data_IF_149540143624
#
_entry.id   IF_149540143624
#
_cell.length_a   1.000
_cell.length_b   1.000
_cell.length_c   1.000
_cell.angle_alpha   90.00
_cell.angle_beta   90.00
_cell.angle_gamma   90.00
#
_symmetry.space_group_name_H-M   'P 1'
#
loop_
_entity.id
_entity.type
_entity.pdbx_description
1 polymer ?
#
# COMPACT_ATOMS: atom_id res chain seq x y z
N UNK A 1 -6.26 73.20 -50.43
CA UNK A 1 -4.24 72.60 -50.52
C UNK A 1 -4.48 71.61 -49.40
N UNK A 2 -5.08 70.34 -49.82
CA UNK A 2 -3.90 68.91 -49.40
C UNK A 2 -3.16 68.99 -47.95
N UNK A 3 -4.12 68.36 -47.02
CA UNK A 3 -3.29 67.67 -46.17
C UNK A 3 -3.84 65.87 -45.87
N UNK A 4 -3.05 65.49 -46.19
CA UNK A 4 -3.05 63.86 -46.44
C UNK A 4 -3.41 62.89 -44.76
N UNK A 5 -4.28 62.47 -44.99
CA UNK A 5 -4.57 61.82 -43.28
C UNK A 5 -4.05 60.15 -43.40
N UNK A 6 -2.64 60.32 -42.61
CA UNK A 6 -1.69 58.71 -42.57
C UNK A 6 -2.84 57.92 -41.76
N UNK A 7 -3.07 56.54 -42.05
CA UNK A 7 -4.06 55.92 -41.21
C UNK A 7 -2.92 54.56 -41.12
N UNK A 8 -2.77 54.40 -39.45
CA UNK A 8 -2.03 54.08 -39.01
C UNK A 8 -2.59 52.68 -38.42
N UNK A 9 -2.22 51.40 -39.29
CA UNK A 9 -3.21 50.38 -39.03
C UNK A 9 -2.06 49.68 -37.77
N UNK A 10 -2.73 49.50 -36.65
CA UNK A 10 -2.02 48.60 -35.94
C UNK A 10 -2.35 47.04 -35.45
N UNK A 11 -1.47 46.46 -36.19
CA UNK A 11 -1.69 44.94 -36.31
C UNK A 11 -1.36 44.33 -34.91
N UNK A 12 -2.72 44.13 -34.65
CA UNK A 12 -2.44 43.01 -33.15
C UNK A 12 -2.49 41.47 -33.89
N UNK A 13 -1.28 41.38 -33.24
CA UNK A 13 -0.26 39.51 -33.60
C UNK A 13 -0.84 39.42 -32.53
N UNK A 14 -2.01 38.33 -32.36
CA UNK A 14 -2.43 37.25 -31.17
C UNK A 14 -1.60 36.38 -31.43
N UNK A 15 -0.62 36.17 -30.71
CA UNK A 15 0.07 35.12 -30.22
C UNK A 15 -0.75 33.58 -29.54
N UNK A 16 -0.94 32.73 -30.09
CA UNK A 16 -1.52 31.55 -30.23
C UNK A 16 -0.82 30.70 -29.38
N UNK A 17 -0.63 30.94 -27.74
CA UNK A 17 0.14 29.72 -26.96
C UNK A 17 -0.73 28.55 -26.83
N UNK A 18 -0.02 27.67 -28.03
CA UNK A 18 0.28 25.97 -27.73
C UNK A 18 0.28 25.88 -26.64
N UNK A 19 -0.49 25.66 -25.74
CA UNK A 19 -0.26 24.26 -24.62
C UNK A 19 -0.16 23.46 -24.96
N UNK A 20 0.85 22.69 -25.08
CA UNK A 20 1.45 21.53 -25.35
C UNK A 20 0.92 20.44 -23.97
N UNK A 21 0.08 20.52 -23.20
CA UNK A 21 -0.35 19.37 -22.61
C UNK A 21 0.27 18.07 -22.46
N UNK A 22 1.32 18.08 -22.20
CA UNK A 22 1.76 16.25 -22.44
C UNK A 22 0.23 15.54 -21.56
N UNK A 23 -0.46 14.87 -22.07
CA UNK A 23 -1.59 14.30 -21.50
C UNK A 23 -0.43 12.53 -20.87
N UNK A 24 -0.61 12.16 -19.97
CA UNK A 24 -0.04 11.24 -19.30
C UNK A 24 -0.50 10.31 -19.78
N UNK A 25 0.08 8.79 -20.83
CA UNK A 25 -1.02 7.98 -20.83
C UNK A 25 -1.98 7.54 -19.76
N UNK A 26 -3.18 7.19 -19.22
CA UNK A 26 -4.07 6.25 -19.27
C UNK A 26 -3.71 5.28 -18.67
N UNK A 27 -3.41 4.66 -17.69
CA UNK A 27 -2.12 3.25 -17.55
C UNK A 27 -3.95 2.61 -16.96
N UNK A 28 -4.06 1.06 -17.48
CA UNK A 28 -5.18 0.09 -17.30
C UNK A 28 -5.17 -0.06 -15.50
N UNK A 29 -5.85 -0.51 -15.40
CA UNK A 29 -5.67 -1.05 -13.47
C UNK A 29 -4.24 -2.03 -13.37
N UNK A 30 -4.59 -3.48 -14.28
CA UNK A 30 -3.75 -4.31 -14.74
C UNK A 30 -2.18 -3.68 -14.72
N UNK A 31 -1.90 -2.43 -14.96
CA UNK A 31 -0.11 -2.17 -14.76
C UNK A 31 0.31 -0.75 -13.61
N UNK A 32 -0.68 -0.50 -12.75
CA UNK A 32 -0.76 -0.10 -12.04
C UNK A 32 -0.79 -0.70 -10.52
N UNK A 33 -2.01 -1.43 -10.34
CA UNK A 33 -3.06 -2.16 -8.93
C UNK A 33 -2.02 -3.31 -8.97
N UNK A 34 -1.27 -3.55 -7.71
CA UNK A 34 -0.18 -4.38 -7.29
C UNK A 34 -1.62 -5.28 -7.05
N UNK A 35 -0.83 -7.07 -7.26
CA UNK A 35 -0.90 -8.33 -6.93
C UNK A 35 -1.36 -7.92 -4.96
N UNK A 36 -2.34 -8.85 -4.74
CA UNK A 36 -2.37 -8.78 -3.19
C UNK A 36 -1.18 -9.61 -2.62
N UNK A 37 -0.96 -9.19 -1.36
CA UNK A 37 -0.33 -10.24 -0.67
C UNK A 37 -0.63 -11.31 -0.50
N UNK A 38 0.44 -12.56 -0.19
CA UNK A 38 0.00 -13.84 0.05
C UNK A 38 0.73 -14.41 1.09
N UNK A 39 -0.17 -15.75 1.44
CA UNK A 39 0.16 -16.62 2.75
C UNK A 39 0.34 -15.55 3.97
N UNK A 40 -0.61 -14.75 4.23
CA UNK A 40 -0.69 -14.61 4.99
C UNK A 40 -1.72 -15.27 6.63
N UNK A 41 -0.94 -14.74 7.69
CA UNK A 41 -1.21 -15.47 8.84
C UNK A 41 -1.21 -14.78 10.07
N UNK A 42 -2.43 -14.96 11.15
CA UNK A 42 -2.15 -14.59 12.46
C UNK A 42 -1.40 -15.38 13.43
N UNK A 43 -1.08 -14.84 14.26
CA UNK A 43 -0.46 -15.68 15.70
C UNK A 43 -0.58 -14.68 16.76
N UNK A 44 -0.54 -15.39 17.92
CA UNK A 44 -0.38 -14.88 19.17
C UNK A 44 1.17 -14.65 19.73
N UNK A 45 1.83 -13.22 19.72
CA UNK A 45 1.91 -13.23 20.96
C UNK A 45 2.37 -12.90 22.45
N UNK A 46 3.46 -12.58 22.90
CA UNK A 46 2.94 -12.18 24.33
C UNK A 46 2.78 -10.16 24.57
N UNK A 47 3.30 -10.12 23.41
CA UNK A 47 2.71 -8.28 23.27
C UNK A 47 1.93 -7.90 21.96
N UNK A 48 1.27 -9.00 21.70
CA UNK A 48 -0.21 -8.79 20.57
C UNK A 48 -0.57 -9.88 19.56
N UNK A 49 -0.69 -9.68 18.86
CA UNK A 49 -1.67 -10.74 17.35
C UNK A 49 -0.22 -9.86 16.80
N UNK A 50 0.62 -11.04 16.22
CA UNK A 50 1.29 -10.95 14.95
C UNK A 50 1.36 -11.45 13.73
N UNK A 51 1.15 -10.63 12.69
CA UNK A 51 0.63 -10.85 11.57
C UNK A 51 2.23 -11.32 10.16
N UNK A 52 2.24 -11.91 9.76
CA UNK A 52 2.79 -12.61 9.11
C UNK A 52 2.29 -12.47 7.10
N UNK A 53 2.95 -11.89 6.42
CA UNK A 53 2.37 -12.28 4.56
C UNK A 53 4.07 -12.11 3.51
N UNK A 54 3.50 -12.66 2.91
CA UNK A 54 4.75 -12.15 2.13
C UNK A 54 4.27 -11.20 0.80
N UNK A 55 4.98 -10.05 0.80
CA UNK A 55 5.15 -8.85 -0.38
C UNK A 55 4.51 -9.65 -2.01
N UNK A 56 3.89 -8.74 -2.67
CA UNK A 56 3.98 -9.31 -3.94
C UNK A 56 5.05 -8.30 -4.41
N UNK A 57 5.76 -8.80 -5.70
CA UNK A 57 6.51 -8.35 -6.68
C UNK A 57 6.05 -8.03 -8.23
N UNK A 58 4.90 -8.04 -8.04
CA UNK A 58 3.96 -7.68 -9.60
C UNK A 58 2.57 -6.84 -9.50
N UNK A 59 2.34 -6.45 -10.61
CA UNK A 59 0.81 -6.33 -10.45
C UNK A 59 0.39 -6.90 -11.44
N UNK A 60 -1.06 -6.64 -11.17
CA UNK A 60 -2.04 -7.97 -11.62
C UNK A 60 -2.35 -8.19 -12.71
N UNK A 61 -1.60 -7.53 -13.79
CA UNK A 61 -1.05 -8.01 -15.14
C UNK A 61 0.44 -8.82 -15.05
N UNK A 62 0.76 -9.18 -14.14
CA UNK A 62 1.92 -9.98 -13.88
C UNK A 62 3.02 -8.97 -14.07
N UNK A 63 3.56 -7.43 -14.94
CA UNK A 63 4.53 -6.80 -15.18
C UNK A 63 4.69 -6.97 -13.47
N UNK A 64 6.30 -6.36 -13.50
CA UNK A 64 7.16 -6.23 -12.42
C UNK A 64 6.84 -4.91 -11.96
N UNK A 65 6.50 -4.91 -10.52
CA UNK A 65 6.59 -3.52 -9.64
C UNK A 65 7.94 -3.55 -8.81
N UNK A 66 8.32 -2.08 -9.19
CA UNK A 66 9.22 -1.74 -8.43
C UNK A 66 8.77 -0.29 -7.35
N UNK A 67 7.23 -0.23 -7.34
CA UNK A 67 7.08 0.95 -6.74
C UNK A 67 6.24 0.53 -5.40
N UNK A 68 6.03 -0.38 -4.80
CA UNK A 68 5.56 -1.14 -3.86
C UNK A 68 5.76 0.34 -3.01
N UNK A 69 4.97 0.49 -2.26
CA UNK A 69 4.69 1.60 -0.83
C UNK A 69 4.99 1.40 -0.03
N UNK A 70 3.84 0.38 0.10
CA UNK A 70 3.81 -0.70 1.75
C UNK A 70 2.68 -1.19 2.00
N UNK A 71 1.73 -1.30 3.03
CA UNK A 71 0.64 -1.76 3.33
C UNK A 71 0.05 -1.46 4.33
N UNK A 72 -1.68 -1.26 4.40
CA UNK A 72 -2.38 -1.11 5.46
C UNK A 72 -2.74 -2.83 5.91
N UNK A 73 -2.89 -2.47 7.30
CA UNK A 73 -3.46 -3.33 8.28
C UNK A 73 -4.85 -3.43 8.91
N UNK A 74 -5.59 -4.28 8.28
CA UNK A 74 -6.77 -3.67 8.88
C UNK A 74 -7.56 -4.92 9.53
N UNK A 75 -8.40 -4.26 10.40
CA UNK A 75 -8.81 -5.41 11.18
C UNK A 75 -10.34 -5.24 11.69
N UNK A 76 -10.94 -6.25 11.75
CA UNK A 76 -12.79 -6.05 12.28
C UNK A 76 -12.75 -7.26 13.42
N UNK A 77 -13.54 -7.10 14.64
CA UNK A 77 -13.92 -7.56 15.36
C UNK A 77 -14.58 -9.13 15.12
N UNK A 78 -14.27 -10.13 16.09
CA UNK A 78 -15.19 -11.52 16.09
C UNK A 78 -15.22 -12.23 14.77
N UNK A 79 -16.55 -12.32 14.39
CA UNK A 79 -17.37 -13.18 14.01
C UNK A 79 -18.16 -11.79 12.83
N UNK A 80 -18.98 -12.33 11.59
CA UNK A 80 -19.54 -11.48 10.75
C UNK A 80 -19.24 -10.67 10.27
N UNK A 81 -19.97 -9.53 9.56
CA UNK A 81 -19.71 -8.77 8.54
C UNK A 81 -19.06 -7.10 8.85
N UNK A 82 -18.82 -7.08 10.24
CA UNK A 82 -18.36 -5.87 10.68
C UNK A 82 -17.42 -5.81 10.08
N UNK A 83 -17.23 -4.53 9.98
CA UNK A 83 -16.31 -3.28 9.47
C UNK A 83 -14.82 -3.34 9.50
N UNK A 84 -13.95 -3.62 8.17
CA UNK A 84 -12.74 -3.68 8.67
C UNK A 84 -12.52 -2.03 9.19
N UNK A 85 -11.66 -1.74 10.47
CA UNK A 85 -11.21 -0.36 10.37
C UNK A 85 -9.40 -0.80 10.48
N UNK A 86 -8.88 0.15 9.66
CA UNK A 86 -7.42 0.46 9.23
C UNK A 86 -6.28 1.16 10.95
N UNK A 87 -5.87 -0.26 11.38
CA UNK A 87 -5.16 -0.08 12.63
C UNK A 87 -3.62 -0.22 12.55
N UNK A 88 -3.14 -0.26 11.08
CA UNK A 88 -1.71 0.05 11.14
C UNK A 88 -1.44 0.49 9.79
N UNK A 89 -0.27 0.68 9.34
CA UNK A 89 0.37 1.21 8.06
C UNK A 89 1.94 0.77 8.08
N UNK A 90 2.42 0.31 7.20
CA UNK A 90 3.93 -0.15 6.93
C UNK A 90 4.30 -0.03 5.87
N UNK A 91 5.06 1.42 6.01
CA UNK A 91 5.84 1.91 4.14
C UNK A 91 7.30 1.09 4.33
N UNK A 92 7.64 1.44 3.08
CA UNK A 92 8.76 0.73 2.35
C UNK A 92 9.87 2.06 2.32
N UNK A 93 10.33 2.38 2.61
CA UNK A 93 11.37 2.78 2.30
C UNK A 93 12.46 2.57 1.15
N UNK A 94 13.33 3.03 0.29
CA UNK A 94 13.90 2.83 -0.51
C UNK A 94 14.83 1.68 -0.70
N UNK A 95 15.63 1.40 0.90
CA UNK A 95 16.43 0.33 1.02
C UNK A 95 15.68 -0.87 1.09
N UNK A 96 14.54 -0.87 2.01
CA UNK A 96 13.44 -1.91 1.94
C UNK A 96 12.43 -2.46 0.96
N UNK A 97 12.82 -2.01 0.00
CA UNK A 97 11.65 -2.21 -0.94
C UNK A 97 12.53 -2.65 -2.16
N UNK A 98 13.67 -2.69 -2.28
CA UNK A 98 14.68 -3.21 -3.19
C UNK A 98 15.51 -4.25 -2.70
N UNK A 99 15.10 -5.07 -0.74
CA UNK A 99 16.08 -5.84 -0.32
C UNK A 99 15.00 -7.46 -1.01
N UNK A 100 15.75 -8.53 -1.07
CA UNK A 100 15.34 -9.91 -1.58
C UNK A 100 14.45 -10.39 -0.75
N UNK A 101 14.55 -9.84 0.59
CA UNK A 101 13.16 -10.44 1.54
C UNK A 101 12.08 -10.15 0.98
N UNK A 102 11.12 -11.33 0.66
CA UNK A 102 9.46 -11.06 0.66
C UNK A 102 9.12 -10.89 2.22
N UNK A 103 9.16 -11.92 2.79
CA UNK A 103 8.64 -12.23 3.87
C UNK A 103 8.57 -11.07 4.97
N UNK A 104 7.04 -10.49 5.28
CA UNK A 104 7.16 -9.24 5.84
C UNK A 104 6.06 -9.28 7.42
N UNK A 105 6.35 -8.73 8.75
CA UNK A 105 5.57 -9.15 9.88
C UNK A 105 5.51 -7.50 10.43
N UNK A 106 4.16 -7.40 11.26
CA UNK A 106 3.77 -6.57 11.36
C UNK A 106 2.72 -7.32 13.31
N UNK A 107 2.73 -6.53 14.23
CA UNK A 107 2.18 -6.99 15.49
C UNK A 107 1.51 -5.89 16.07
N UNK A 108 -0.15 -6.32 16.01
CA UNK A 108 -1.19 -5.82 16.47
C UNK A 108 -0.85 -5.66 18.16
N UNK A 109 -0.35 -4.62 19.13
CA UNK A 109 -0.12 -4.93 20.01
C UNK A 109 -1.74 -3.80 20.46
N UNK A 110 -2.69 -3.70 20.38
CA UNK A 110 -3.65 -3.04 20.70
C UNK A 110 -5.01 -4.19 20.74
N UNK A 111 -4.58 -5.62 20.42
CA UNK A 111 -5.40 -6.78 20.71
C UNK A 111 -5.30 -7.13 21.98
N UNK A 112 -6.95 -7.34 22.65
CA UNK A 112 -7.17 -7.64 24.07
C UNK A 112 -7.22 -9.01 24.38
N UNK A 113 -6.99 -9.48 24.87
CA UNK A 113 -6.45 -11.03 25.36
C UNK A 113 -7.93 -11.53 25.46
N UNK A 114 -8.22 -12.65 25.03
CA UNK A 114 -9.61 -13.40 24.79
C UNK A 114 -10.55 -12.94 23.83
N UNK A 115 -10.27 -11.60 23.12
CA UNK A 115 -11.17 -11.88 21.81
C UNK A 115 -10.78 -12.18 20.71
N UNK A 116 -11.06 -12.42 20.16
CA UNK A 116 -11.57 -12.81 18.38
C UNK A 116 -11.76 -11.67 17.38
N UNK A 117 -10.24 -11.62 16.46
CA UNK A 117 -10.29 -10.75 15.44
C UNK A 117 -10.07 -11.23 14.12
N UNK A 118 -10.58 -10.39 13.12
CA UNK A 118 -10.17 -10.49 12.09
C UNK A 118 -9.48 -10.03 11.02
N UNK A 119 -8.14 -10.40 10.29
CA UNK A 119 -7.25 -9.12 10.06
C UNK A 119 -7.02 -9.72 8.34
N UNK A 120 -6.81 -8.40 7.77
CA UNK A 120 -6.70 -8.19 6.35
C UNK A 120 -5.57 -7.26 5.77
N UNK A 121 -4.81 -7.60 5.21
CA UNK A 121 -3.98 -6.80 4.52
C UNK A 121 -3.74 -6.50 2.95
N UNK A 122 -3.52 -4.84 2.82
CA UNK A 122 -4.05 -4.33 1.41
C UNK A 122 -2.34 -3.94 1.17
N UNK A 123 -1.82 -4.30 0.14
CA UNK A 123 -0.72 -4.04 -0.74
C UNK A 123 -1.05 -2.53 -1.16
N UNK A 124 -0.17 -1.39 -1.27
CA UNK A 124 -0.58 -0.11 -2.18
C UNK A 124 1.21 0.39 -2.71
N UNK A 125 1.07 1.28 -3.88
CA UNK A 125 2.04 1.75 -4.56
C UNK A 125 2.48 2.83 -3.98
N UNK A 126 3.89 3.14 -4.60
CA UNK A 126 3.48 4.96 -4.15
C UNK A 126 2.69 5.88 -4.46
N UNK A 127 2.32 5.79 -5.39
CA UNK A 127 1.29 6.20 -6.45
C UNK A 127 -0.21 6.44 -5.31
N UNK A 128 -0.42 5.42 -4.60
CA UNK A 128 -1.66 5.53 -3.50
C UNK A 128 -2.82 4.08 -4.68
N UNK A 129 -2.17 3.26 -5.40
CA UNK A 129 -2.91 2.12 -6.25
C UNK A 129 -3.09 1.36 -5.47
N UNK A 130 -3.84 0.68 -4.77
CA UNK A 130 -4.60 -0.09 -4.02
C UNK A 130 -4.45 -1.52 -4.68
N UNK A 131 -4.12 -2.79 -3.47
CA UNK A 131 -4.84 -4.13 -3.80
C UNK A 131 -5.62 -4.84 -3.50
N UNK A 132 -6.31 -5.44 -3.80
CA UNK A 132 -7.75 -6.55 -3.68
C UNK A 132 -6.83 -6.97 -2.02
N UNK A 133 -7.33 -7.30 -0.98
CA UNK A 133 -7.31 -7.36 0.45
C UNK A 133 -7.07 -8.84 0.26
N UNK A 134 -5.58 -9.34 1.21
CA UNK A 134 -5.46 -10.69 1.50
C UNK A 134 -5.91 -11.03 2.67
N UNK A 135 -6.39 -12.01 2.86
CA UNK A 135 -7.23 -12.60 3.63
C UNK A 135 -8.89 -12.77 3.35
N UNK A 136 -9.04 -12.34 4.77
CA UNK A 136 -9.11 -12.26 5.61
C UNK A 136 -8.68 -13.51 6.33
N UNK A 137 -7.40 -13.29 7.81
CA UNK A 137 -7.56 -14.30 8.80
C UNK A 137 -7.72 -14.15 9.62
N UNK A 138 -8.52 -15.32 11.00
CA UNK A 138 -9.29 -15.15 11.81
C UNK A 138 -8.14 -15.73 13.17
N UNK A 139 -7.94 -15.10 14.19
CA UNK A 139 -7.33 -15.52 15.26
C UNK A 139 -7.82 -15.24 17.07
N UNK A 140 -8.17 -16.16 17.77
CA UNK A 140 -8.48 -15.17 18.93
C UNK A 140 -7.33 -15.11 20.18
N UNK A 141 -6.95 -14.21 20.57
CA UNK A 141 -5.96 -13.56 21.02
C UNK A 141 -5.50 -13.78 22.87
N UNK A 142 -4.81 -14.94 22.61
CA UNK A 142 -3.95 -15.87 24.15
C UNK A 142 -2.58 -15.80 24.04
N UNK A 143 -2.29 -14.72 24.84
CA UNK A 143 -1.02 -14.72 25.22
C UNK A 143 -0.70 -15.40 25.59
N UNK A 144 -1.17 -16.55 26.41
CA UNK A 144 -0.24 -17.89 27.05
C UNK A 144 0.07 -18.62 26.31
N UNK A 145 -0.78 -18.53 24.72
CA UNK A 145 -0.19 -19.38 23.91
C UNK A 145 0.49 -19.43 22.38
N UNK A 146 1.56 -17.84 23.32
CA UNK A 146 2.53 -17.93 22.27
C UNK A 146 3.62 -18.74 22.38
N UNK A 147 4.36 -18.63 21.66
CA UNK A 147 5.49 -19.96 21.21
C UNK A 147 6.58 -18.96 22.16
N UNK A 148 7.34 -19.84 22.94
CA UNK A 148 8.19 -19.54 23.78
C UNK A 148 9.77 -18.56 22.91
N UNK A 149 9.91 -17.36 23.37
CA UNK A 149 11.23 -16.63 22.55
C UNK A 149 12.19 -17.72 22.64
N UNK A 150 12.92 -17.49 20.83
CA UNK A 150 13.83 -18.48 20.49
C UNK A 150 15.07 -18.20 21.39
N UNK A 151 15.68 -19.80 21.89
CA UNK A 151 16.60 -19.94 22.93
C UNK A 151 17.59 -18.52 22.37
N UNK A 152 18.67 -18.36 23.43
CA UNK A 152 19.39 -17.39 23.17
C UNK A 152 20.65 -18.06 22.09
N UNK A 153 21.37 -17.40 20.50
CA UNK A 153 21.95 -18.07 20.23
C UNK A 153 23.25 -18.42 21.05
N UNK A 154 24.07 -19.68 20.35
CA UNK A 154 25.21 -19.89 21.79
C UNK A 154 26.09 -18.56 21.10
N UNK A 155 26.62 -18.44 22.57
CA UNK A 155 27.56 -17.54 22.52
C UNK A 155 28.93 -18.18 21.84
N UNK A 156 29.39 -17.01 20.45
CA UNK A 156 30.58 -17.44 20.10
C UNK A 156 31.96 -16.67 20.83
#
# INVERSE_FOLDING_TARGET
>A
MTGRSGWAALALAGGLLAACGNKTPVRPPSQVQPKPATSLVAGASKDGVVLTWRRPSEYTGGSRMPDLGGFEIERAPGEGAGDYARIGRVELDEQKRFRPQRDMSWTDTTAVAGMRYRYRVIAFTLDGYESAAAGPVTVTFDPSKAPPPPAPAPAK
#
